data_IF_919955925576
#
_entry.id   IF_919955925576
#
_cell.length_a   1.000
_cell.length_b   1.000
_cell.length_c   1.000
_cell.angle_alpha   90.00
_cell.angle_beta   90.00
_cell.angle_gamma   90.00
#
_symmetry.space_group_name_H-M   'P 1'
#
loop_
_entity.id
_entity.type
_entity.pdbx_description
1 polymer ?
#
# COMPACT_ATOMS: atom_id res chain seq x y z
N UNK A 1 -22.39 -9.57 6.39
CA UNK A 1 -22.66 -8.39 5.38
C UNK A 1 -23.87 -7.40 6.32
N UNK A 2 -25.10 -8.55 6.31
CA UNK A 2 -25.86 -7.34 6.48
C UNK A 2 -26.06 -6.00 8.10
N UNK A 3 -24.84 -7.33 8.82
CA UNK A 3 -24.54 -6.46 10.30
C UNK A 3 -23.87 -5.31 10.02
N UNK A 4 -22.61 -5.42 8.97
CA UNK A 4 -21.59 -4.23 8.71
C UNK A 4 -22.18 -3.27 7.93
N UNK A 5 -22.78 -3.36 6.84
CA UNK A 5 -23.69 -2.56 5.93
C UNK A 5 -24.73 -1.88 7.63
N UNK A 6 -25.42 -2.00 8.07
CA UNK A 6 -26.20 -1.16 9.28
C UNK A 6 -25.39 -0.43 10.34
N UNK A 7 -24.08 -1.04 10.28
CA UNK A 7 -23.07 -0.45 11.43
C UNK A 7 -22.78 1.03 10.69
N UNK A 8 -21.85 0.36 9.65
CA UNK A 8 -21.46 1.98 9.07
C UNK A 8 -22.52 2.61 8.43
N UNK A 9 -23.59 2.22 7.91
CA UNK A 9 -24.85 3.50 7.70
C UNK A 9 -25.16 4.15 8.95
N UNK A 10 -25.48 3.28 10.45
CA UNK A 10 -25.53 3.94 11.45
C UNK A 10 -24.12 4.89 11.76
N UNK A 11 -23.35 4.34 11.92
CA UNK A 11 -21.95 5.61 11.78
C UNK A 11 -21.86 6.58 11.14
N UNK A 12 -22.32 6.70 9.75
CA UNK A 12 -22.12 7.81 8.70
C UNK A 12 -23.34 8.55 9.35
N UNK A 13 -25.04 7.69 9.45
CA UNK A 13 -26.05 9.01 9.56
C UNK A 13 -25.91 9.70 10.74
N UNK A 14 -24.99 9.17 11.98
CA UNK A 14 -24.74 10.08 13.02
C UNK A 14 -23.90 11.08 13.07
N UNK A 15 -22.62 10.62 12.51
CA UNK A 15 -21.35 11.65 12.26
C UNK A 15 -21.58 12.77 10.62
N UNK A 16 -22.65 12.14 10.22
CA UNK A 16 -22.53 13.34 9.01
C UNK A 16 -23.94 14.08 8.75
N UNK A 17 -24.48 13.98 9.93
CA UNK A 17 -25.96 14.90 9.83
C UNK A 17 -25.70 16.53 9.38
N UNK A 18 -25.68 17.22 8.57
CA UNK A 18 -26.94 17.23 7.59
C UNK A 18 -26.92 16.44 6.27
N UNK A 19 -25.61 15.92 5.42
CA UNK A 19 -24.98 15.73 4.65
C UNK A 19 -25.42 14.03 3.94
N UNK A 20 -25.71 13.44 4.93
CA UNK A 20 -25.37 12.12 4.84
C UNK A 20 -25.40 11.19 2.98
N UNK A 21 -25.76 12.17 2.40
CA UNK A 21 -26.16 11.48 1.20
C UNK A 21 -25.29 11.78 0.37
N UNK A 22 -24.40 13.06 0.49
CA UNK A 22 -22.95 13.16 -0.03
C UNK A 22 -21.68 12.26 0.53
N UNK A 23 -21.72 11.36 1.50
CA UNK A 23 -21.16 10.38 2.28
C UNK A 23 -21.74 9.18 1.63
N UNK A 24 -22.48 8.90 1.31
CA UNK A 24 -23.17 7.71 0.49
C UNK A 24 -22.59 6.70 -0.76
N UNK A 25 -22.06 7.48 -1.36
CA UNK A 25 -21.34 6.68 -2.56
C UNK A 25 -19.97 6.25 -2.11
N UNK A 26 -19.50 7.06 -0.92
CA UNK A 26 -17.59 6.95 -0.56
C UNK A 26 -17.89 5.26 0.60
N UNK A 27 -19.48 5.31 0.94
CA UNK A 27 -18.92 4.58 1.69
C UNK A 27 -19.50 2.89 1.19
N UNK A 28 -20.25 3.00 0.43
CA UNK A 28 -20.80 1.73 -0.45
C UNK A 28 -19.26 1.61 -1.88
N UNK A 29 -18.88 2.78 -1.26
CA UNK A 29 -17.62 2.01 -2.49
C UNK A 29 -16.89 1.20 -1.49
N UNK A 30 -16.84 1.60 -0.10
CA UNK A 30 -15.55 1.05 0.40
C UNK A 30 -16.38 -0.58 0.65
N UNK A 31 -17.51 -0.54 0.93
CA UNK A 31 -17.85 -1.81 0.98
C UNK A 31 -18.17 -2.94 -0.01
N UNK A 32 -18.09 -2.22 -1.16
CA UNK A 32 -17.89 -2.96 -2.40
C UNK A 32 -16.61 -3.74 -2.99
N UNK A 33 -15.30 -2.59 -2.21
CA UNK A 33 -14.36 -3.34 -2.77
C UNK A 33 -13.39 -3.75 -1.78
N UNK A 34 -14.12 -4.26 -0.48
CA UNK A 34 -13.40 -4.59 0.70
C UNK A 34 -13.80 -6.28 0.70
N UNK A 35 -12.19 -7.42 0.05
CA UNK A 35 -12.97 -8.78 0.94
C UNK A 35 -13.22 -9.31 1.93
N UNK A 36 -14.21 -9.69 1.35
CA UNK A 36 -15.13 -10.40 2.69
C UNK A 36 -14.84 -11.84 3.13
N UNK A 37 -14.42 -12.24 4.59
CA UNK A 37 -13.70 -13.12 4.92
C UNK A 37 -14.49 -14.80 4.81
N UNK A 38 -16.01 -14.17 4.74
CA UNK A 38 -16.63 -15.86 4.05
C UNK A 38 -16.88 -16.03 2.65
N UNK A 39 -16.56 -14.83 2.11
CA UNK A 39 -16.76 -15.61 0.18
C UNK A 39 -14.88 -15.57 -0.46
N UNK A 40 -14.09 -14.64 0.10
CA UNK A 40 -12.67 -14.66 -0.24
C UNK A 40 -12.83 -13.27 -1.38
N UNK A 41 -13.46 -13.16 -1.79
CA UNK A 41 -14.10 -12.09 -2.83
C UNK A 41 -14.34 -10.74 -2.10
N UNK A 42 -14.11 -9.40 -3.01
CA UNK A 42 -15.12 -8.69 -3.05
C UNK A 42 -16.62 -8.73 -3.75
N UNK A 43 -17.20 -7.95 -3.07
CA UNK A 43 -18.80 -7.59 -3.62
C UNK A 43 -18.72 -7.14 -5.29
N UNK A 44 -17.77 -6.00 -5.66
CA UNK A 44 -17.31 -5.97 -6.95
C UNK A 44 -16.61 -6.30 -7.91
N UNK A 45 -16.19 -7.72 -7.30
CA UNK A 45 -15.52 -8.65 -8.23
C UNK A 45 -16.64 -10.42 -8.49
N UNK A 46 -17.48 -10.58 -7.68
CA UNK A 46 -18.69 -10.79 -7.70
C UNK A 46 -19.58 -10.47 -8.54
N UNK A 47 -19.88 -9.31 -8.95
CA UNK A 47 -20.81 -8.87 -9.65
C UNK A 47 -20.39 -8.36 -11.16
N UNK A 48 -19.28 -7.81 -11.22
CA UNK A 48 -18.52 -7.30 -12.77
C UNK A 48 -17.18 -8.45 -13.12
N UNK A 49 -17.30 -9.13 -12.42
CA UNK A 49 -15.97 -10.10 -12.60
C UNK A 49 -14.72 -9.26 -12.77
N UNK A 50 -14.50 -8.09 -12.15
CA UNK A 50 -13.27 -7.58 -11.43
C UNK A 50 -13.49 -6.42 -10.27
N UNK A 51 -12.04 -5.92 -9.52
CA UNK A 51 -11.99 -5.17 -8.68
C UNK A 51 -12.25 -3.80 -9.34
N UNK A 52 -12.37 -3.07 -8.64
CA UNK A 52 -12.63 -1.74 -8.87
C UNK A 52 -11.47 -0.95 -8.42
N UNK A 53 -10.59 0.05 -9.06
CA UNK A 53 -9.74 0.45 -8.76
C UNK A 53 -10.03 1.24 -7.59
N UNK A 54 -8.93 1.82 -6.82
CA UNK A 54 -9.82 2.33 -5.96
C UNK A 54 -8.13 3.52 -5.63
N UNK A 55 -8.71 3.95 -5.17
CA UNK A 55 -7.91 5.80 -4.91
C UNK A 55 -6.07 4.93 -4.62
N UNK A 56 -6.11 4.44 -3.39
CA UNK A 56 -4.99 3.45 -2.82
C UNK A 56 -4.07 2.89 -4.13
N UNK A 57 -4.99 1.79 -4.81
CA UNK A 57 -4.43 1.98 -5.96
C UNK A 57 -3.63 2.54 -7.19
N UNK A 58 -4.16 3.05 -7.38
CA UNK A 58 -3.62 4.54 -8.55
C UNK A 58 -2.57 4.88 -7.75
N UNK A 59 -2.52 5.66 -6.39
CA UNK A 59 -1.44 6.25 -5.50
C UNK A 59 -0.30 4.99 -5.92
N UNK A 60 -0.59 3.60 -5.77
CA UNK A 60 0.63 2.71 -5.82
C UNK A 60 1.37 2.53 -7.37
N UNK A 61 -0.08 2.68 -8.33
CA UNK A 61 0.48 2.38 -10.14
C UNK A 61 1.09 3.60 -10.18
N UNK A 62 1.10 4.50 -9.88
CA UNK A 62 1.82 6.14 -9.90
C UNK A 62 2.98 6.18 -9.42
N UNK A 63 3.20 5.79 -8.48
CA UNK A 63 4.76 5.49 -7.57
C UNK A 63 5.62 4.40 -8.03
N UNK A 64 4.92 3.33 -8.51
CA UNK A 64 5.85 2.37 -9.37
C UNK A 64 6.16 2.81 -10.49
N UNK A 65 5.16 3.35 -11.25
CA UNK A 65 5.72 3.81 -12.58
C UNK A 65 7.05 5.12 -12.64
N UNK A 66 6.83 5.83 -11.25
CA UNK A 66 8.16 6.74 -11.34
C UNK A 66 9.19 6.40 -10.86
N UNK A 67 9.11 4.37 -10.25
CA UNK A 67 10.09 3.83 -9.73
C UNK A 67 10.72 2.79 -11.37
N UNK A 68 10.26 3.08 -12.11
CA UNK A 68 10.48 1.86 -13.10
C UNK A 68 11.08 2.68 -14.38
N UNK A 69 12.66 3.25 -14.25
CA UNK A 69 13.34 2.12 -14.33
C UNK A 69 14.92 2.11 -13.78
N UNK A 70 15.01 1.85 -12.70
CA UNK A 70 16.34 1.32 -12.09
C UNK A 70 16.92 0.35 -12.47
N UNK A 71 17.45 0.04 -13.75
CA UNK A 71 18.11 -1.53 -13.65
C UNK A 71 19.06 -2.17 -12.42
N UNK A 72 18.43 -3.20 -12.63
CA UNK A 72 19.19 -3.94 -11.24
C UNK A 72 20.85 -3.82 -11.25
N UNK A 73 21.24 -3.58 -12.70
CA UNK A 73 22.49 -2.81 -12.52
C UNK A 73 23.05 -1.45 -12.10
N UNK A 74 21.98 -1.02 -12.59
CA UNK A 74 22.49 0.39 -11.50
C UNK A 74 21.92 0.57 -9.94
N UNK A 75 20.99 -0.12 -9.24
CA UNK A 75 21.50 -0.82 -7.79
C UNK A 75 22.50 -1.17 -7.39
N UNK A 76 22.84 -1.85 -8.21
CA UNK A 76 24.30 -2.69 -7.89
C UNK A 76 25.87 -1.82 -7.88
N UNK A 77 25.50 -0.93 -9.13
CA UNK A 77 26.44 0.24 -9.38
C UNK A 77 26.25 0.99 -8.00
N UNK A 78 25.18 0.99 -7.64
CA UNK A 78 25.05 2.04 -6.48
C UNK A 78 25.65 1.60 -5.26
N UNK A 79 25.07 0.07 -4.53
CA UNK A 79 25.66 -0.33 -3.51
C UNK A 79 27.25 -0.58 -3.46
N UNK A 80 27.88 -0.59 -5.27
CA UNK A 80 29.32 -1.35 -4.82
C UNK A 80 30.09 0.15 -5.35
N UNK A 81 29.27 1.54 -5.64
CA UNK A 81 30.11 2.77 -5.45
C UNK A 81 29.92 3.30 -3.78
N UNK A 82 28.90 2.89 -2.72
CA UNK A 82 29.12 3.69 -1.71
C UNK A 82 29.66 2.79 -0.89
N UNK A 83 29.45 1.18 -1.06
CA UNK A 83 30.41 0.67 0.04
C UNK A 83 31.78 0.81 0.64
N UNK A 84 33.07 1.08 -0.86
CA UNK A 84 34.07 1.60 -0.50
C UNK A 84 34.36 2.44 0.18
N UNK A 85 33.82 3.74 0.67
CA UNK A 85 34.02 4.52 1.45
C UNK A 85 33.55 4.36 2.88
N UNK A 86 33.20 3.57 3.39
CA UNK A 86 33.30 2.84 4.41
C UNK A 86 33.84 1.73 5.31
N UNK A 87 34.85 0.89 3.94
CA UNK A 87 35.81 0.11 4.81
C UNK A 87 37.28 0.40 3.89
N UNK A 88 37.51 1.57 5.22
CA UNK A 88 39.05 1.92 5.41
C UNK A 88 39.10 0.69 6.40
N UNK A 89 40.31 -0.26 6.63
CA UNK A 89 40.67 -1.69 6.84
C UNK A 89 41.48 -0.75 8.19
N UNK A 90 40.72 -0.34 9.35
CA UNK A 90 41.71 -0.31 10.68
C UNK A 90 42.18 -1.90 11.11
N UNK A 91 43.60 -2.33 10.81
CA UNK A 91 44.11 -3.03 11.33
C UNK A 91 45.50 -3.17 10.35
N UNK A 92 46.45 -2.38 10.73
CA UNK A 92 47.92 -2.54 11.27
C UNK A 92 48.66 -1.71 11.92
N UNK A 93 48.61 -2.29 13.15
CA UNK A 93 49.83 -1.80 14.41
C UNK A 93 49.26 -2.38 15.35
N UNK A 94 50.77 -3.07 16.04
CA UNK A 94 51.11 -3.99 17.06
C UNK A 94 49.98 -5.35 17.30
N UNK A 95 51.27 -6.13 16.85
CA UNK A 95 51.57 -7.63 17.58
C UNK A 95 52.80 -8.16 17.12
N UNK A 96 53.91 -7.43 17.63
CA UNK A 96 55.09 -8.10 17.74
C UNK A 96 55.65 -7.16 18.82
N UNK A 97 55.56 -7.77 20.36
CA UNK A 97 56.63 -8.04 21.60
C UNK A 97 57.86 -8.82 21.28
N UNK A 98 58.92 -8.17 21.18
CA UNK A 98 60.00 -8.79 22.28
C UNK A 98 61.54 -7.68 21.37
#
# INVERSE_FOLDING_TARGET
MHRTLKRILRVLCLETIPDWEKILPQALFALRTVIHDSTGFSPAELVHGKNLRTPVMLLYEKLTEEHVESSVVDYVFQLVMYLPLEVHPSKHQRELEV
#
